data_IF_470220078464
#
_entry.id   IF_470220078464
#
_cell.length_a   1.000
_cell.length_b   1.000
_cell.length_c   1.000
_cell.angle_alpha   90.00
_cell.angle_beta   90.00
_cell.angle_gamma   90.00
#
_symmetry.space_group_name_H-M   'P 1'
#
loop_
_entity.id
_entity.type
_entity.pdbx_description
1 polymer ?
#
# COMPACT_ATOMS: atom_id res chain seq x y z
N UNK A 1 -30.52 -71.28 1.79
CA UNK A 1 -30.22 -71.72 3.08
C UNK A 1 -29.31 -70.49 3.76
N UNK A 2 -30.35 -70.05 4.29
CA UNK A 2 -30.56 -70.46 6.15
C UNK A 2 -28.77 -70.05 6.54
N UNK A 3 -28.98 -68.58 7.80
CA UNK A 3 -29.80 -68.27 8.80
C UNK A 3 -29.25 -67.39 9.38
N UNK A 4 -29.10 -66.52 10.13
CA UNK A 4 -29.70 -65.41 11.61
C UNK A 4 -29.44 -66.43 12.55
N UNK A 5 -28.84 -65.36 13.41
CA UNK A 5 -28.92 -65.66 15.23
C UNK A 5 -27.29 -66.49 15.25
N UNK A 6 -26.81 -65.71 16.17
CA UNK A 6 -27.08 -65.16 17.57
C UNK A 6 -26.25 -63.97 18.41
N UNK A 7 -27.67 -63.21 19.06
CA UNK A 7 -26.63 -62.25 20.32
C UNK A 7 -25.75 -62.73 21.59
N UNK A 8 -24.71 -61.87 22.02
CA UNK A 8 -24.14 -61.67 23.42
C UNK A 8 -23.13 -60.70 23.53
N UNK A 9 -23.69 -59.55 23.97
CA UNK A 9 -24.18 -59.92 26.08
C UNK A 9 -22.68 -58.69 26.47
N UNK A 10 -23.29 -58.02 27.45
CA UNK A 10 -22.75 -56.98 28.42
C UNK A 10 -21.74 -55.61 28.19
N UNK A 11 -22.37 -54.98 29.15
CA UNK A 11 -22.14 -53.71 29.07
C UNK A 11 -21.18 -54.21 30.81
N UNK A 12 -20.17 -53.50 30.74
CA UNK A 12 -19.56 -52.47 31.85
C UNK A 12 -19.90 -51.09 31.39
N UNK A 13 -20.34 -50.22 32.28
CA UNK A 13 -19.80 -49.16 32.31
C UNK A 13 -18.55 -48.66 32.80
N UNK A 14 -18.09 -48.23 32.55
CA UNK A 14 -16.11 -47.39 32.34
C UNK A 14 -16.16 -45.57 32.58
N UNK A 15 -16.70 -45.31 33.58
CA UNK A 15 -16.17 -43.67 33.55
C UNK A 15 -14.87 -42.77 32.98
N UNK A 16 -14.65 -43.01 31.60
CA UNK A 16 -13.29 -42.23 31.71
C UNK A 16 -13.35 -41.10 31.06
N UNK A 17 -12.94 -40.00 31.86
CA UNK A 17 -13.08 -38.85 31.43
C UNK A 17 -11.91 -38.29 30.56
N UNK A 18 -12.87 -38.43 29.30
CA UNK A 18 -12.10 -37.71 27.92
C UNK A 18 -11.90 -36.20 27.96
N UNK A 19 -10.70 -35.85 28.76
CA UNK A 19 -10.11 -34.16 28.58
C UNK A 19 -10.42 -33.70 27.06
N UNK A 20 -11.16 -32.67 27.45
CA UNK A 20 -11.24 -31.92 26.71
C UNK A 20 -10.29 -31.85 25.42
N UNK A 21 -9.93 -32.62 24.34
CA UNK A 21 -9.34 -31.86 23.43
C UNK A 21 -9.52 -30.74 23.15
N UNK A 22 -8.40 -29.98 23.81
CA UNK A 22 -8.43 -28.21 23.11
C UNK A 22 -7.76 -28.29 21.65
N UNK A 23 -8.33 -28.13 20.43
CA UNK A 23 -7.96 -27.94 19.31
C UNK A 23 -7.21 -26.77 19.05
N UNK A 24 -6.13 -26.50 19.51
CA UNK A 24 -5.31 -25.27 19.65
C UNK A 24 -4.46 -25.74 18.39
N UNK A 25 -3.99 -24.64 17.97
CA UNK A 25 -3.60 -24.10 16.54
C UNK A 25 -3.35 -25.44 15.40
N UNK A 26 -4.45 -24.74 14.49
CA UNK A 26 -4.19 -24.82 12.82
C UNK A 26 -5.57 -24.78 12.37
N UNK A 27 -6.19 -23.08 12.00
CA UNK A 27 -5.60 -22.41 11.22
C UNK A 27 -5.65 -20.83 11.98
N UNK A 28 -4.60 -20.43 12.09
CA UNK A 28 -4.27 -19.04 12.28
C UNK A 28 -4.51 -18.75 11.21
N UNK A 29 -5.81 -17.82 11.28
CA UNK A 29 -6.24 -16.77 10.03
C UNK A 29 -5.40 -15.66 9.79
N UNK A 30 -5.47 -16.09 8.09
CA UNK A 30 -5.39 -15.25 7.99
C UNK A 30 -6.66 -13.89 7.68
N UNK A 31 -6.64 -13.16 9.22
CA UNK A 31 -7.02 -11.78 9.26
C UNK A 31 -6.70 -11.35 7.73
N UNK A 32 -7.84 -11.09 6.57
CA UNK A 32 -7.07 -10.22 5.16
C UNK A 32 -7.30 -8.47 6.24
N UNK A 33 -7.17 -8.50 7.58
CA UNK A 33 -7.42 -6.79 8.16
C UNK A 33 -6.86 -6.21 7.28
N UNK A 34 -7.52 -5.14 7.03
CA UNK A 34 -6.82 -4.09 6.53
C UNK A 34 -5.43 -3.52 7.06
N UNK A 35 -4.27 -3.50 6.44
CA UNK A 35 -2.90 -3.53 7.49
C UNK A 35 -3.00 -2.02 7.07
N UNK A 36 -3.62 -1.67 8.21
CA UNK A 36 -3.27 0.44 8.42
C UNK A 36 -2.24 0.22 9.49
N UNK A 37 -1.32 1.09 8.48
CA UNK A 37 0.16 1.92 8.93
C UNK A 37 -0.05 2.62 9.47
N UNK A 38 -0.03 2.49 11.25
CA UNK A 38 0.25 3.80 11.63
C UNK A 38 1.09 4.71 11.87
N UNK A 39 0.98 6.17 12.15
CA UNK A 39 2.28 7.11 11.93
C UNK A 39 3.48 5.96 13.14
N UNK A 40 2.95 5.66 14.28
CA UNK A 40 4.13 4.97 15.07
C UNK A 40 4.26 3.81 14.41
N UNK A 41 4.05 2.84 13.75
CA UNK A 41 4.82 2.02 12.68
C UNK A 41 5.93 2.48 11.63
N UNK A 42 5.35 3.63 11.08
CA UNK A 42 6.11 4.49 10.48
C UNK A 42 7.29 5.03 10.87
N UNK A 43 7.38 5.31 12.11
CA UNK A 43 8.08 6.07 13.08
C UNK A 43 9.66 4.94 13.27
N UNK A 44 8.54 3.97 13.63
CA UNK A 44 9.57 2.56 14.18
C UNK A 44 10.05 2.22 13.10
N UNK A 45 9.66 2.17 11.87
CA UNK A 45 10.21 1.61 10.81
C UNK A 45 11.50 2.46 10.45
N UNK A 46 10.76 3.78 10.40
CA UNK A 46 12.04 4.69 9.96
C UNK A 46 13.54 4.76 10.88
N UNK A 47 13.17 4.50 12.22
CA UNK A 47 14.35 4.41 12.91
C UNK A 47 15.20 3.22 12.58
N UNK A 48 13.89 1.63 13.02
CA UNK A 48 15.20 0.84 12.66
C UNK A 48 15.66 0.64 11.32
N UNK A 49 15.65 0.96 10.01
CA UNK A 49 16.49 1.25 9.15
C UNK A 49 17.47 1.88 8.88
N UNK A 50 17.25 3.32 9.67
CA UNK A 50 18.01 4.37 10.02
C UNK A 50 19.76 3.54 11.00
N UNK A 51 19.29 2.61 12.23
CA UNK A 51 20.25 1.88 12.73
C UNK A 51 20.88 1.30 11.90
N UNK A 52 20.38 0.73 10.83
CA UNK A 52 20.92 -0.73 10.31
C UNK A 52 21.57 0.24 9.19
N UNK A 53 21.16 0.98 8.34
CA UNK A 53 21.79 1.88 7.68
C UNK A 53 23.15 2.45 8.51
N UNK A 54 23.28 3.01 9.57
CA UNK A 54 23.97 3.76 10.17
C UNK A 54 25.37 2.42 10.81
N UNK A 55 24.92 1.60 10.99
CA UNK A 55 25.40 0.71 11.44
C UNK A 55 26.05 -0.47 10.29
N UNK A 56 25.58 0.14 8.91
CA UNK A 56 26.67 -0.06 8.00
C UNK A 56 27.58 0.70 7.59
N UNK A 57 27.33 1.94 8.03
CA UNK A 57 28.41 2.93 7.87
C UNK A 57 27.91 3.80 6.62
N UNK A 58 26.08 3.71 6.53
CA UNK A 58 26.08 4.69 5.41
C UNK A 58 25.46 6.49 6.37
N UNK A 59 25.77 7.15 5.73
CA UNK A 59 25.23 8.39 6.25
C UNK A 59 23.79 8.36 5.94
N UNK A 60 23.07 9.03 7.22
CA UNK A 60 21.79 8.99 6.91
C UNK A 60 21.10 10.14 7.63
N UNK A 61 22.09 11.67 7.49
CA UNK A 61 21.71 12.89 7.40
C UNK A 61 21.29 13.39 6.18
N UNK A 62 21.75 12.90 5.03
CA UNK A 62 21.60 13.20 3.67
C UNK A 62 19.92 12.55 3.27
N UNK A 63 19.21 12.97 2.55
CA UNK A 63 18.21 12.31 1.99
C UNK A 63 18.08 10.95 1.42
N UNK A 64 17.92 9.37 1.45
CA UNK A 64 17.96 8.80 0.99
C UNK A 64 16.89 8.28 -0.08
N UNK A 65 16.73 8.30 -1.26
CA UNK A 65 15.43 7.43 -1.65
C UNK A 65 15.66 6.19 -1.99
N UNK A 66 14.62 5.57 -1.53
CA UNK A 66 14.32 4.48 -1.47
C UNK A 66 13.61 3.93 -2.69
N UNK A 67 13.26 3.14 -3.61
CA UNK A 67 12.59 2.66 -4.27
C UNK A 67 12.00 0.83 -4.45
N UNK A 68 11.11 -0.15 -5.01
CA UNK A 68 10.81 -1.25 -5.07
C UNK A 68 11.54 -2.29 -6.41
N UNK A 69 11.82 -2.79 -6.93
CA UNK A 69 12.60 -3.49 -7.94
C UNK A 69 11.06 -4.29 -8.51
N UNK A 70 11.38 -4.64 -10.05
CA UNK A 70 10.51 -5.67 -10.39
C UNK A 70 10.73 -7.15 -9.63
N UNK A 71 11.56 -7.42 -9.28
CA UNK A 71 11.48 -8.61 -8.40
C UNK A 71 10.91 -8.27 -6.46
N UNK A 72 10.57 -7.21 -6.38
CA UNK A 72 10.17 -7.00 -5.41
C UNK A 72 11.51 -6.27 -4.21
N UNK A 73 12.76 -6.22 -4.64
CA UNK A 73 13.51 -6.34 -3.41
C UNK A 73 13.50 -4.44 -3.18
N UNK A 74 13.94 -4.07 -2.41
CA UNK A 74 14.09 -2.41 -1.53
C UNK A 74 15.55 -2.36 -2.17
N UNK A 75 15.51 -0.81 -2.80
CA UNK A 75 16.47 -0.87 -3.04
C UNK A 75 16.80 0.62 -3.30
N UNK A 76 18.07 1.62 -3.20
CA UNK A 76 18.29 3.20 -3.65
C UNK A 76 17.89 3.41 -4.75
N UNK A 77 17.33 4.25 -5.14
CA UNK A 77 17.08 4.82 -6.16
C UNK A 77 18.85 5.52 -6.95
N UNK A 78 18.46 5.20 -8.46
CA UNK A 78 19.77 5.42 -9.19
C UNK A 78 20.21 6.62 -8.43
N UNK A 79 21.77 6.81 -8.79
CA UNK A 79 22.27 8.68 -8.03
C UNK A 79 22.26 8.49 -6.04
N UNK A 80 21.84 7.38 -5.49
CA UNK A 80 21.72 8.39 -4.02
C UNK A 80 23.39 7.41 -3.74
N UNK A 81 23.70 8.64 -3.07
CA UNK A 81 25.02 8.37 -2.33
C UNK A 81 24.99 6.80 -1.53
N UNK A 82 26.11 5.78 -1.88
CA UNK A 82 26.48 4.48 -1.36
C UNK A 82 25.36 3.58 -1.43
N UNK A 83 24.49 3.70 -2.63
CA UNK A 83 23.16 2.74 -3.12
C UNK A 83 23.90 1.40 -2.66
N UNK A 84 25.26 0.59 -3.03
CA UNK A 84 25.31 -0.55 -2.99
C UNK A 84 25.42 -0.96 -1.56
N UNK A 85 25.71 -0.04 -0.73
CA UNK A 85 25.81 -0.57 1.22
C UNK A 85 24.64 -0.26 1.54
N UNK A 86 23.24 0.25 0.73
CA UNK A 86 22.09 0.52 1.05
C UNK A 86 21.35 -0.62 0.69
N UNK A 87 21.53 -0.92 -0.11
CA UNK A 87 20.99 -2.40 -1.11
C UNK A 87 21.67 -3.52 -0.28
N UNK A 88 22.67 -3.54 0.51
CA UNK A 88 23.47 -4.84 1.11
C UNK A 88 22.29 -4.81 2.32
N UNK A 89 21.45 -3.58 2.99
CA UNK A 89 21.37 -3.81 4.07
C UNK A 89 20.32 -4.18 4.25
N UNK A 90 18.62 -3.84 2.92
CA UNK A 90 18.07 -4.61 2.71
C UNK A 90 17.78 -6.03 2.36
N UNK A 91 18.97 -6.39 1.69
CA UNK A 91 19.22 -8.38 1.13
C UNK A 91 19.43 -8.66 2.66
N UNK A 92 20.39 -7.81 3.03
CA UNK A 92 20.52 -8.92 4.86
C UNK A 92 19.16 -8.66 5.84
N UNK A 93 18.52 -8.16 5.53
CA UNK A 93 17.69 -7.45 6.17
C UNK A 93 16.30 -8.05 5.53
N UNK A 94 15.50 -9.16 5.15
CA UNK A 94 14.45 -9.10 4.58
C UNK A 94 12.94 -8.75 4.79
N UNK A 95 13.00 -8.61 6.00
CA UNK A 95 12.23 -8.46 7.23
C UNK A 95 12.20 -6.47 7.02
N UNK A 96 12.92 -6.04 6.84
CA UNK A 96 13.10 -4.46 6.61
C UNK A 96 12.61 -4.25 5.22
N UNK A 97 12.67 -4.62 3.90
CA UNK A 97 12.04 -5.13 3.06
C UNK A 97 10.60 -5.06 2.67
N UNK A 98 10.13 -6.36 3.73
CA UNK A 98 8.77 -6.80 3.78
C UNK A 98 8.56 -5.32 4.27
N UNK A 99 8.22 -4.62 5.19
CA UNK A 99 8.04 -3.43 5.81
C UNK A 99 7.99 -2.44 5.12
N UNK A 100 8.81 -2.22 4.67
CA UNK A 100 8.98 -0.76 3.51
C UNK A 100 7.68 -0.97 2.63
N UNK A 101 7.47 -1.99 1.73
CA UNK A 101 6.59 -2.56 0.82
C UNK A 101 5.34 -2.32 1.21
N UNK A 102 4.95 -2.93 2.91
CA UNK A 102 3.77 -2.62 3.40
C UNK A 102 3.42 -0.88 3.45
N UNK A 103 4.16 -0.47 4.19
CA UNK A 103 3.75 1.06 4.38
C UNK A 103 3.77 1.66 2.47
N UNK A 104 4.47 1.18 1.70
CA UNK A 104 4.54 2.25 0.32
C UNK A 104 2.87 1.67 -0.25
N UNK A 105 2.73 0.11 0.20
CA UNK A 105 0.93 0.19 -0.65
C UNK A 105 0.01 0.73 0.25
N UNK A 106 0.12 0.87 1.30
CA UNK A 106 -0.92 1.57 2.70
C UNK A 106 -1.03 3.03 2.13
N UNK A 107 0.40 3.90 1.65
CA UNK A 107 0.31 5.32 1.32
C UNK A 107 -0.22 5.02 -0.02
N UNK A 108 0.24 4.21 -0.92
CA UNK A 108 -0.20 4.25 -2.24
C UNK A 108 -2.01 4.25 -2.12
N UNK A 109 -2.65 3.18 -1.15
CA UNK A 109 -3.78 3.12 -1.36
C UNK A 109 -4.70 4.36 -0.30
N UNK A 110 -4.24 5.10 0.06
CA UNK A 110 -4.68 6.15 0.88
C UNK A 110 -4.56 7.26 -0.12
N UNK A 111 -3.36 7.47 -1.21
CA UNK A 111 -3.32 8.62 -1.93
C UNK A 111 -4.33 8.27 -2.95
N UNK A 112 -4.66 6.88 -3.48
CA UNK A 112 -6.06 6.90 -4.49
C UNK A 112 -6.95 6.76 -4.01
N UNK A 113 -7.34 6.95 -2.71
CA UNK A 113 -8.89 7.04 -1.61
C UNK A 113 -8.59 8.12 -1.55
N UNK A 114 -7.94 9.36 -1.50
CA UNK A 114 -8.14 10.58 -1.51
C UNK A 114 -8.68 10.82 -3.22
N UNK A 115 -8.04 10.52 -3.82
CA UNK A 115 -8.20 10.57 -5.57
C UNK A 115 -9.25 10.38 -5.84
N UNK A 116 -10.08 9.17 -5.13
CA UNK A 116 -11.33 8.77 -5.70
C UNK A 116 -12.49 9.54 -5.09
N UNK A 117 -12.36 9.89 -3.77
CA UNK A 117 -13.45 11.38 -3.08
C UNK A 117 -13.16 12.55 -4.05
N UNK A 118 -12.85 12.72 -4.37
CA UNK A 118 -12.22 14.16 -5.77
C UNK A 118 -13.08 14.15 -6.94
N UNK A 119 -12.45 12.78 -7.31
CA UNK A 119 -13.13 11.75 -8.54
C UNK A 119 -14.89 11.84 -8.64
N UNK A 120 -15.40 11.12 -6.99
CA UNK A 120 -16.90 11.55 -7.40
C UNK A 120 -17.71 12.96 -7.19
N UNK A 121 -17.06 13.47 -6.21
CA UNK A 121 -17.42 14.87 -6.43
C UNK A 121 -17.39 15.69 -7.61
N UNK A 122 -15.74 15.33 -8.55
CA UNK A 122 -16.12 15.99 -9.97
C UNK A 122 -17.29 15.22 -10.91
N UNK A 123 -17.56 13.45 -10.76
CA UNK A 123 -18.52 12.93 -11.61
C UNK A 123 -19.90 14.01 -10.92
N UNK A 124 -20.41 13.89 -9.90
CA UNK A 124 -21.76 14.53 -9.18
C UNK A 124 -21.75 16.19 -10.19
N UNK A 125 -20.33 16.62 -10.25
CA UNK A 125 -20.83 18.32 -10.91
C UNK A 125 -20.68 18.12 -12.41
N UNK A 126 -20.45 17.44 -13.27
CA UNK A 126 -20.22 16.88 -14.13
C UNK A 126 -21.30 16.91 -14.82
N UNK A 127 -22.47 17.45 -15.32
CA UNK A 127 -23.32 17.93 -16.22
C UNK A 127 -23.84 16.80 -17.25
N UNK A 128 -22.60 16.49 -17.70
CA UNK A 128 -22.79 15.71 -19.12
C UNK A 128 -22.21 14.37 -19.20
N UNK A 129 -22.51 13.39 -20.43
CA UNK A 129 -21.58 12.12 -20.51
C UNK A 129 -19.96 12.53 -20.87
N UNK A 130 -19.81 13.77 -21.50
CA UNK A 130 -18.96 13.81 -22.16
C UNK A 130 -17.82 14.88 -21.17
N UNK A 131 -18.38 15.59 -19.82
CA UNK A 131 -17.90 16.10 -18.91
C UNK A 131 -17.05 15.27 -17.92
N UNK A 132 -18.52 13.67 -17.90
CA UNK A 132 -17.90 12.32 -16.99
C UNK A 132 -16.64 11.90 -17.82
N UNK A 133 -16.80 11.68 -18.98
CA UNK A 133 -15.69 11.29 -19.55
C UNK A 133 -14.17 11.48 -19.50
N UNK A 134 -14.66 12.96 -19.07
CA UNK A 134 -12.76 14.17 -19.13
C UNK A 134 -12.43 13.72 -17.70
N UNK A 135 -13.51 13.71 -16.91
CA UNK A 135 -13.08 13.49 -15.48
C UNK A 135 -12.26 12.14 -14.80
N UNK A 136 -13.12 11.03 -15.89
CA UNK A 136 -12.70 9.90 -15.55
C UNK A 136 -11.31 9.69 -16.27
N UNK A 137 -10.85 10.35 -17.48
CA UNK A 137 -9.53 10.38 -18.05
C UNK A 137 -8.26 10.49 -16.99
N UNK A 138 -8.79 11.66 -16.21
CA UNK A 138 -7.73 12.24 -15.74
C UNK A 138 -7.84 11.75 -14.38
N UNK A 139 -8.89 10.87 -13.88
CA UNK A 139 -8.27 10.33 -12.59
C UNK A 139 -7.87 8.67 -13.20
N UNK A 140 -7.54 8.15 -14.35
CA UNK A 140 -7.10 7.12 -14.50
C UNK A 140 -5.82 7.95 -14.84
N UNK A 141 -5.11 8.74 -15.14
CA UNK A 141 -3.90 9.09 -15.21
C UNK A 141 -3.36 9.15 -14.07
N UNK A 142 -4.03 10.00 -12.97
CA UNK A 142 -3.44 10.14 -11.95
C UNK A 142 -3.12 9.12 -11.28
N UNK A 143 -3.87 8.07 -11.52
CA UNK A 143 -3.90 6.50 -10.44
C UNK A 143 -2.51 6.28 -11.31
N UNK A 144 -2.69 6.16 -12.31
CA UNK A 144 -1.11 5.77 -13.19
C UNK A 144 0.23 6.21 -12.79
N UNK A 145 -0.05 7.96 -12.59
CA UNK A 145 1.32 8.82 -11.67
C UNK A 145 1.21 8.07 -10.12
N UNK A 146 0.71 7.98 -9.80
CA UNK A 146 0.39 7.02 -8.02
C UNK A 146 1.47 5.88 -7.80
N UNK A 147 0.96 5.13 -8.92
CA UNK A 147 1.23 3.53 -9.03
C UNK A 147 2.71 3.53 -9.47
N UNK A 148 3.43 4.41 -10.12
CA UNK A 148 4.71 5.18 -10.43
C UNK A 148 5.37 5.36 -9.14
N UNK A 149 4.94 6.44 -8.11
CA UNK A 149 5.41 6.70 -7.07
C UNK A 149 5.01 6.24 -6.02
N UNK A 150 4.28 5.35 -6.00
CA UNK A 150 3.73 4.19 -4.99
C UNK A 150 4.74 3.19 -4.05
N UNK A 151 5.98 3.26 -5.03
CA UNK A 151 7.26 2.42 -4.19
C UNK A 151 8.32 3.41 -4.12
N UNK A 152 8.46 4.51 -4.22
CA UNK A 152 9.28 5.28 -3.95
C UNK A 152 8.89 6.03 -2.35
N UNK A 153 10.02 5.83 -1.10
CA UNK A 153 10.35 6.93 -0.18
C UNK A 153 11.47 7.75 -0.18
N UNK A 154 11.08 8.55 0.79
CA UNK A 154 12.51 9.23 0.79
C UNK A 154 12.86 9.42 2.42
N UNK A 155 14.20 8.49 2.80
CA UNK A 155 14.50 8.91 4.47
C UNK A 155 15.07 9.94 4.52
N UNK A 156 14.84 11.07 5.33
CA UNK A 156 15.80 11.94 5.81
C UNK A 156 15.32 12.40 7.55
N UNK A 157 16.28 12.55 8.15
CA UNK A 157 16.37 12.86 9.33
C UNK A 157 15.73 11.39 10.36
N UNK A 158 15.13 10.77 10.01
CA UNK A 158 14.82 9.73 10.84
C UNK A 158 13.18 9.77 10.38
N UNK A 159 12.88 10.36 9.68
CA UNK A 159 11.22 10.55 8.65
C UNK A 159 11.24 9.40 7.03
N UNK A 160 10.28 9.34 7.22
CA UNK A 160 9.74 8.71 5.91
C UNK A 160 8.93 9.82 4.96
N UNK A 161 9.35 9.66 4.04
CA UNK A 161 8.05 11.00 3.09
C UNK A 161 7.61 10.07 1.95
N UNK A 162 6.40 9.85 1.49
CA UNK A 162 5.91 9.01 0.44
C UNK A 162 5.79 10.17 -0.80
N UNK A 163 6.54 9.47 -1.77
CA UNK A 163 5.98 10.20 -2.88
C UNK A 163 4.88 10.64 -3.60
N UNK A 164 3.73 9.27 -3.07
CA UNK A 164 2.06 9.33 -3.81
C UNK A 164 1.75 10.21 -3.00
N UNK A 165 2.11 10.53 -1.86
CA UNK A 165 0.84 11.23 -0.83
C UNK A 165 1.22 12.40 -0.97
N UNK A 166 2.73 13.19 -1.42
CA UNK A 166 3.41 14.44 -1.58
C UNK A 166 2.60 14.76 -3.13
N UNK A 167 2.32 14.04 -3.89
CA UNK A 167 1.70 14.32 -5.10
C UNK A 167 0.51 14.36 -5.37
N UNK A 168 -0.64 13.96 -4.39
CA UNK A 168 -2.13 13.73 -4.16
C UNK A 168 -2.87 15.57 -4.88
N UNK A 169 -1.94 16.50 -3.68
CA UNK A 169 -2.78 17.98 -3.71
C UNK A 169 -2.27 18.44 -5.04
N UNK A 170 -1.11 17.96 -6.04
CA UNK A 170 -1.24 18.76 -7.41
C UNK A 170 -2.14 17.70 -8.47
N UNK A 171 -2.30 16.35 -8.00
CA UNK A 171 -2.82 15.83 -9.21
C UNK A 171 -4.66 15.62 -8.79
N UNK A 172 -4.94 16.17 -7.76
CA UNK A 172 -6.61 16.63 -6.99
C UNK A 172 -6.75 17.84 -8.32
N UNK A 173 -5.79 18.64 -8.03
CA UNK A 173 -6.14 20.04 -9.16
C UNK A 173 -6.45 19.79 -10.14
N UNK A 174 -5.86 18.75 -11.41
CA UNK A 174 -5.88 17.90 -12.44
C UNK A 174 -7.39 17.63 -12.34
N UNK A 175 -7.73 16.75 -12.03
CA UNK A 175 -9.27 16.12 -11.59
C UNK A 175 -10.00 17.30 -11.75
N UNK A 176 -10.26 18.23 -11.07
CA UNK A 176 -11.02 19.37 -10.61
C UNK A 176 -10.79 20.40 -11.97
N UNK A 177 -9.86 20.39 -12.63
CA UNK A 177 -10.20 21.00 -14.07
C UNK A 177 -10.64 20.92 -14.86
N UNK A 178 -10.83 19.03 -15.06
CA UNK A 178 -12.08 18.59 -15.56
C UNK A 178 -13.43 18.95 -15.56
N UNK A 179 -13.80 19.34 -14.90
CA UNK A 179 -15.51 19.93 -14.30
C UNK A 179 -15.16 21.32 -14.84
N UNK A 180 -14.44 22.32 -15.14
CA UNK A 180 -14.63 23.24 -15.78
C UNK A 180 -14.96 23.11 -17.23
N UNK A 181 -16.11 23.84 -17.66
CA UNK A 181 -16.39 24.19 -18.92
C UNK A 181 -15.01 24.42 -19.52
N UNK A 182 -14.98 23.80 -20.45
CA UNK A 182 -13.66 24.54 -21.59
C UNK A 182 -14.36 25.52 -22.51
N UNK A 183 -13.84 26.56 -21.76
CA UNK A 183 -14.43 27.81 -22.19
C UNK A 183 -13.57 28.16 -23.20
N UNK A 184 -14.92 27.88 -24.43
CA UNK A 184 -14.43 28.18 -25.82
C UNK A 184 -13.76 29.40 -25.74
N UNK A 185 -12.42 29.80 -25.97
CA UNK A 185 -11.76 31.51 -26.28
C UNK A 185 -12.93 32.24 -26.76
N UNK A 186 -13.63 32.82 -26.31
CA UNK A 186 -14.95 33.70 -27.40
C UNK A 186 -13.70 34.58 -28.04
N UNK A 187 -13.69 34.30 -29.34
CA UNK A 187 -13.21 34.90 -30.22
C UNK A 187 -14.07 36.16 -30.42
N UNK A 188 -13.47 37.18 -29.42
CA UNK A 188 -13.94 38.44 -29.18
C UNK A 188 -13.42 38.70 -30.42
N UNK A 189 -14.20 38.48 -31.80
CA UNK A 189 -13.97 39.14 -33.24
C UNK A 189 -14.08 41.08 -33.12
N UNK A 190 -13.23 41.73 -32.73
CA UNK A 190 -13.71 43.12 -32.74
C UNK A 190 -13.87 43.20 -34.22
N UNK A 191 -15.11 43.21 -34.34
CA UNK A 191 -15.45 44.08 -35.88
C UNK A 191 -15.11 45.38 -35.72
N UNK A 192 -13.82 45.95 -36.58
CA UNK A 192 -13.90 47.73 -36.65
C UNK A 192 -14.39 47.32 -37.95
#
# INVERSE_FOLDING_TARGET
MSGQTTAGSDSPSAVESTSAVSPASSVLAMDPGFIVVTPEDRQKFAGDVTRALQAAGVDTREPISLTVDSAGAVKAEAGTPQAEKIDAVFAQNPALGNTYQKICNYDLSCAIARCSIAEGEAMERAGSPSAKASVWSRFSGVVSVLKGEGEQETLADGQLTSSALSSVDGLLASVEAAVQPSGSPSSEISRW
#
